data_IF_963222851912
#
_entry.id   IF_963222851912
#
_cell.length_a   1.000
_cell.length_b   1.000
_cell.length_c   1.000
_cell.angle_alpha   90.00
_cell.angle_beta   90.00
_cell.angle_gamma   90.00
#
_symmetry.space_group_name_H-M   'P 1'
#
loop_
_entity.id
_entity.type
_entity.pdbx_description
1 polymer ?
#
# COMPACT_ATOMS: atom_id res chain seq x y z
N UNK A 1 -6.24 -15.93 8.72
CA UNK A 1 -5.33 -15.54 8.18
C UNK A 1 -4.07 -15.99 7.99
N UNK A 2 -3.65 -15.78 6.98
CA UNK A 2 -2.15 -16.70 5.98
C UNK A 2 -1.39 -15.77 5.69
N UNK A 3 -0.14 -16.33 6.17
CA UNK A 3 1.13 -15.25 5.54
C UNK A 3 2.23 -15.97 5.28
N UNK A 4 2.71 -15.46 3.77
CA UNK A 4 4.13 -16.04 3.53
C UNK A 4 4.64 -15.43 2.29
N UNK A 5 6.03 -15.75 2.19
CA UNK A 5 6.70 -15.36 1.49
C UNK A 5 7.02 -16.03 0.02
N UNK A 6 6.23 -15.43 -1.02
CA UNK A 6 6.22 -16.42 -2.29
C UNK A 6 6.82 -15.52 -3.82
N UNK A 7 8.03 -16.25 -4.11
CA UNK A 7 8.23 -15.08 -5.59
C UNK A 7 7.45 -15.25 -6.66
N UNK A 8 7.07 -13.67 -6.86
CA UNK A 8 6.67 -12.88 -8.01
C UNK A 8 7.86 -12.02 -9.00
N UNK A 9 8.00 -12.09 -10.04
CA UNK A 9 8.97 -11.56 -10.88
C UNK A 9 10.18 -11.93 -10.12
N UNK A 10 10.51 -13.36 -9.76
CA UNK A 10 11.55 -13.64 -9.12
C UNK A 10 11.84 -13.07 -7.55
N UNK A 11 10.96 -12.07 -7.28
CA UNK A 11 11.47 -11.52 -5.71
C UNK A 11 10.96 -12.44 -4.83
N UNK A 12 11.06 -12.21 -3.60
CA UNK A 12 10.28 -12.88 -2.71
C UNK A 12 9.63 -11.99 -1.85
N UNK A 13 8.68 -11.30 -1.89
CA UNK A 13 7.35 -11.18 -1.85
C UNK A 13 6.71 -11.57 -0.67
N UNK A 14 6.14 -10.54 0.78
CA UNK A 14 5.23 -11.15 1.87
C UNK A 14 4.13 -10.77 1.25
N UNK A 15 2.99 -11.63 1.66
CA UNK A 15 1.80 -11.16 1.79
C UNK A 15 0.82 -12.12 2.62
N UNK A 16 -0.29 -11.24 2.69
CA UNK A 16 -1.22 -11.75 3.95
C UNK A 16 -2.73 -11.58 3.43
N UNK A 17 -2.81 -12.63 3.24
CA UNK A 17 -4.77 -13.15 3.19
C UNK A 17 -5.24 -13.57 4.37
N UNK A 18 -6.93 -13.24 3.78
CA UNK A 18 -7.80 -14.05 4.96
C UNK A 18 -8.69 -14.25 3.48
N UNK A 19 -9.72 -15.38 4.57
CA UNK A 19 -11.04 -16.02 3.70
C UNK A 19 -10.12 -17.62 2.64
N UNK A 20 -9.18 -16.66 1.79
CA UNK A 20 -8.32 -17.93 1.04
C UNK A 20 -6.80 -18.05 1.22
N UNK A 21 -5.96 -18.20 1.17
CA UNK A 21 -4.61 -18.36 0.38
C UNK A 21 -4.62 -18.08 -1.11
N UNK A 22 -3.51 -17.49 -1.54
CA UNK A 22 -3.49 -17.21 -3.03
C UNK A 22 -3.18 -18.65 -3.84
N UNK A 23 -2.42 -19.78 -3.10
CA UNK A 23 -2.40 -21.34 -4.17
C UNK A 23 -3.60 -22.26 -4.06
N UNK A 24 -4.32 -21.65 -2.75
CA UNK A 24 -5.80 -22.60 -2.87
C UNK A 24 -7.08 -22.40 -3.84
N UNK A 25 -7.70 -23.38 -4.38
CA UNK A 25 -8.36 -23.25 -5.70
C UNK A 25 -9.69 -22.19 -5.05
N UNK A 26 -9.67 -20.93 -6.42
CA UNK A 26 -10.70 -19.99 -6.38
C UNK A 26 -11.91 -20.55 -6.93
N UNK A 27 -12.65 -22.15 -7.04
CA UNK A 27 -13.37 -22.47 -7.71
C UNK A 27 -14.66 -21.97 -7.08
N UNK A 28 -15.60 -21.23 -7.61
CA UNK A 28 -16.87 -21.09 -6.94
C UNK A 28 -16.58 -19.74 -5.92
N UNK A 29 -15.40 -18.66 -5.99
CA UNK A 29 -15.44 -17.49 -6.14
C UNK A 29 -15.78 -16.84 -7.24
N UNK A 30 -16.82 -15.79 -7.13
CA UNK A 30 -16.86 -14.94 -7.84
C UNK A 30 -15.65 -13.28 -7.72
N UNK A 31 -15.40 -13.46 -6.58
CA UNK A 31 -14.78 -11.78 -6.38
C UNK A 31 -13.34 -11.68 -5.41
N UNK A 32 -12.76 -11.01 -5.80
CA UNK A 32 -11.44 -11.24 -4.63
C UNK A 32 -11.43 -9.92 -4.24
N UNK A 33 -10.85 -9.41 -3.05
CA UNK A 33 -10.61 -8.20 -2.97
C UNK A 33 -8.70 -8.08 -2.91
N UNK A 34 -8.27 -7.04 -3.23
CA UNK A 34 -6.37 -7.26 -3.46
C UNK A 34 -6.25 -5.88 -2.86
N UNK A 35 -5.86 -5.19 -1.69
CA UNK A 35 -5.02 -4.05 -1.42
C UNK A 35 -3.60 -4.07 -1.56
N UNK A 36 -3.65 -3.26 -2.36
CA UNK A 36 -2.00 -2.33 -2.24
C UNK A 36 -1.40 -1.87 -1.63
N UNK A 37 -0.31 -1.99 -0.92
CA UNK A 37 -0.31 -1.14 0.24
C UNK A 37 0.34 0.12 -0.42
N UNK A 38 0.29 1.47 0.24
CA UNK A 38 1.36 2.45 0.65
C UNK A 38 2.79 2.45 0.99
N UNK A 39 3.61 3.35 0.60
CA UNK A 39 5.48 3.26 1.44
C UNK A 39 5.00 3.49 3.09
N UNK A 40 5.94 2.60 3.55
CA UNK A 40 6.65 1.81 3.70
C UNK A 40 6.58 0.33 2.74
N UNK A 41 5.40 -0.14 1.96
CA UNK A 41 5.24 -1.33 1.84
C UNK A 41 5.06 -2.40 2.05
N UNK A 42 5.28 -2.38 3.84
CA UNK A 42 5.51 -3.77 4.34
C UNK A 42 3.82 -4.64 5.12
N UNK A 43 3.81 -5.31 4.32
CA UNK A 43 2.13 -5.73 4.71
C UNK A 43 1.85 -6.08 6.15
N UNK A 44 2.88 -6.29 7.02
CA UNK A 44 2.71 -6.21 8.19
C UNK A 44 1.85 -5.36 9.30
N UNK A 45 1.70 -3.76 8.29
CA UNK A 45 1.20 -2.91 8.74
C UNK A 45 -0.90 -2.95 8.77
N UNK A 46 -0.87 -3.54 7.73
CA UNK A 46 -2.15 -3.48 7.24
C UNK A 46 -2.72 -4.68 7.89
N UNK A 47 -1.86 -5.51 8.76
CA UNK A 47 -2.95 -7.03 9.10
C UNK A 47 -4.32 -6.73 9.83
N UNK A 48 -4.40 -5.52 10.94
CA UNK A 48 -5.91 -5.35 11.51
C UNK A 48 -6.71 -4.22 10.57
N UNK A 49 -6.19 -3.64 9.54
CA UNK A 49 -6.75 -3.37 8.45
C UNK A 49 -7.56 -4.60 7.96
N UNK A 50 -6.83 -5.51 6.81
CA UNK A 50 -7.17 -6.72 6.26
C UNK A 50 -7.87 -7.90 6.84
N UNK A 51 -7.94 -7.73 7.89
CA UNK A 51 -8.82 -8.52 8.60
C UNK A 51 -9.95 -8.01 9.44
N UNK A 52 -10.08 -6.74 9.49
CA UNK A 52 -11.25 -6.45 9.95
C UNK A 52 -12.03 -6.25 8.80
N UNK A 53 -11.47 -5.71 7.70
CA UNK A 53 -12.35 -5.84 6.43
C UNK A 53 -12.94 -7.23 5.83
N UNK A 54 -12.35 -8.12 5.65
CA UNK A 54 -12.81 -9.57 5.70
C UNK A 54 -13.73 -9.74 6.60
N UNK A 55 -13.91 -9.29 8.32
CA UNK A 55 -14.72 -9.46 8.88
C UNK A 55 -16.36 -8.50 8.71
N UNK A 56 -15.66 -7.82 8.65
CA UNK A 56 -17.26 -6.82 7.42
C UNK A 56 -17.96 -7.51 6.41
N UNK A 57 -17.12 -7.35 5.62
CA UNK A 57 -17.48 -8.36 4.72
C UNK A 57 -18.12 -9.82 4.84
N UNK A 58 -17.45 -10.60 5.27
CA UNK A 58 -18.41 -11.60 6.02
C UNK A 58 -19.91 -11.58 7.07
N UNK A 59 -19.97 -10.32 7.49
CA UNK A 59 -21.01 -10.18 8.33
C UNK A 59 -21.92 -9.68 7.86
N UNK A 60 -22.00 -9.23 6.52
CA UNK A 60 -22.93 -8.18 5.78
C UNK A 60 -23.45 -9.76 4.49
N UNK A 61 -22.78 -10.90 5.19
CA UNK A 61 -22.98 -11.95 3.58
C UNK A 61 -22.31 -12.09 2.39
N UNK A 62 -21.18 -11.75 2.52
CA UNK A 62 -20.42 -11.73 1.67
C UNK A 62 -18.81 -11.95 1.58
N UNK A 63 -18.23 -13.43 2.27
CA UNK A 63 -17.51 -13.93 2.29
C UNK A 63 -16.02 -13.45 1.08
N UNK A 64 -15.53 -12.66 1.02
CA UNK A 64 -15.08 -12.15 -0.13
C UNK A 64 -13.66 -12.71 0.61
N UNK A 65 -12.00 -13.19 -0.32
CA UNK A 65 -10.99 -13.41 0.59
C UNK A 65 -10.70 -11.63 0.16
N UNK A 66 -9.32 -11.64 1.00
CA UNK A 66 -8.94 -9.96 1.32
C UNK A 66 -7.77 -10.26 1.12
N UNK A 67 -6.88 -9.92 0.19
CA UNK A 67 -5.46 -10.16 0.04
C UNK A 67 -4.41 -8.85 -0.23
N UNK A 68 -3.78 -8.77 1.03
CA UNK A 68 -2.69 -7.78 0.79
C UNK A 68 -1.26 -8.07 0.13
N UNK A 69 -1.12 -7.18 -0.78
CA UNK A 69 0.32 -7.11 -1.20
C UNK A 69 1.18 -6.38 -0.85
N UNK A 70 2.33 -6.35 -0.44
CA UNK A 70 3.95 -5.62 0.15
C UNK A 70 3.98 -5.01 -1.43
N UNK A 71 5.24 -4.03 -1.14
CA UNK A 71 6.13 -3.88 -1.99
C UNK A 71 7.40 -4.82 -2.71
N UNK A 72 7.43 -4.65 -3.22
CA UNK A 72 8.31 -5.81 -3.93
C UNK A 72 10.17 -5.19 -3.29
N UNK A 73 10.48 -6.30 -2.47
CA UNK A 73 11.75 -5.77 -1.68
C UNK A 73 11.70 -4.76 -0.46
N UNK A 74 10.59 -4.61 0.42
CA UNK A 74 10.57 -3.86 0.94
C UNK A 74 9.85 -4.97 2.46
N UNK A 75 9.83 -5.81 2.70
CA UNK A 75 10.17 -6.98 3.38
C UNK A 75 11.18 -8.20 2.98
N UNK A 76 11.73 -8.24 4.38
CA UNK A 76 12.85 -9.80 4.04
C UNK A 76 12.33 -10.57 4.70
N UNK A 77 12.83 -12.30 3.78
CA UNK A 77 12.17 -13.18 4.48
C UNK A 77 12.85 -13.67 5.56
N UNK A 78 12.60 -14.46 6.74
CA UNK A 78 13.52 -14.96 8.05
C UNK A 78 14.74 -15.36 7.50
N UNK A 79 16.25 -15.13 8.18
CA UNK A 79 16.86 -15.34 7.80
C UNK A 79 17.52 -17.23 7.51
N UNK A 80 16.39 -18.46 8.27
CA UNK A 80 16.31 -19.37 7.90
C UNK A 80 15.87 -19.87 6.52
N UNK A 81 15.28 -18.84 5.52
CA UNK A 81 14.83 -18.58 4.02
C UNK A 81 15.77 -18.55 3.46
N UNK A 82 15.84 -20.01 2.10
CA UNK A 82 16.11 -20.26 1.16
C UNK A 82 16.20 -18.80 -0.40
N UNK A 83 15.39 -17.81 0.36
CA UNK A 83 14.74 -16.90 -0.55
C UNK A 83 15.46 -15.54 -0.25
N UNK A 84 16.34 -15.39 -1.15
CA UNK A 84 16.97 -13.80 -0.73
C UNK A 84 16.45 -12.69 -1.89
N UNK A 85 16.33 -11.16 -1.00
CA UNK A 85 15.66 -10.42 -2.02
C UNK A 85 17.22 -9.45 -2.53
N UNK A 86 16.72 -9.23 -3.49
CA UNK A 86 17.93 -8.68 -4.69
C UNK A 86 18.62 -7.73 -4.28
N UNK A 87 19.60 -7.24 -3.96
CA UNK A 87 20.49 -6.34 -3.93
C UNK A 87 20.31 -4.66 -4.45
N UNK A 88 19.88 -3.72 -3.43
CA UNK A 88 19.34 -2.61 -4.79
C UNK A 88 20.48 -2.14 -5.86
N UNK A 89 21.33 -2.27 -5.38
CA UNK A 89 22.37 -1.62 -6.15
C UNK A 89 22.48 -2.64 -7.59
N UNK A 90 22.57 -2.22 -8.17
CA UNK A 90 22.64 -3.56 -9.92
C UNK A 90 20.98 -3.52 -10.59
N UNK A 91 20.36 -3.44 -9.24
CA UNK A 91 18.45 -4.05 -9.94
C UNK A 91 17.38 -2.85 -9.46
N UNK A 92 18.36 -1.42 -9.53
CA UNK A 92 17.17 -0.45 -8.93
C UNK A 92 16.12 -0.71 -10.33
N UNK A 93 15.71 -1.06 -11.50
CA UNK A 93 14.64 -1.14 -11.89
C UNK A 93 13.61 -2.48 -11.40
N UNK A 94 13.95 -3.36 -10.67
CA UNK A 94 13.07 -4.05 -9.58
C UNK A 94 12.41 -3.42 -9.08
N UNK A 95 13.03 -2.28 -8.39
CA UNK A 95 12.30 -1.80 -7.00
C UNK A 95 11.95 -0.03 -7.44
N UNK A 96 11.87 0.67 -8.39
CA UNK A 96 11.17 1.76 -8.72
C UNK A 96 9.90 1.54 -9.45
N UNK A 97 8.98 2.27 -9.20
CA UNK A 97 7.49 2.37 -9.67
C UNK A 97 7.39 1.57 -10.93
N UNK A 98 8.08 1.16 -11.79
CA UNK A 98 7.60 0.29 -12.83
C UNK A 98 8.04 -0.37 -12.65
N UNK A 99 8.95 -1.14 -11.62
CA UNK A 99 9.35 -2.45 -11.30
C UNK A 99 7.78 -3.14 -10.43
N UNK A 100 7.21 -2.09 -9.32
CA UNK A 100 6.26 -2.10 -8.74
C UNK A 100 4.90 -2.75 -9.61
N UNK A 101 4.78 -1.93 -10.62
CA UNK A 101 3.78 -2.20 -11.77
C UNK A 101 3.29 -3.47 -12.13
N UNK A 102 4.92 -3.62 -12.99
CA UNK A 102 4.91 -4.97 -13.52
C UNK A 102 5.29 -6.33 -12.40
N UNK A 103 5.27 -6.12 -11.08
CA UNK A 103 5.43 -6.95 -9.78
C UNK A 103 3.80 -7.36 -9.86
N UNK A 104 2.85 -6.18 -9.39
CA UNK A 104 1.51 -6.35 -9.43
C UNK A 104 0.97 -6.75 -10.44
N UNK A 105 1.12 -6.79 -11.55
CA UNK A 105 0.82 -6.93 -12.54
C UNK A 105 0.82 -9.09 -13.20
N UNK A 106 2.10 -9.27 -12.91
CA UNK A 106 2.33 -10.64 -12.64
C UNK A 106 1.92 -11.47 -11.22
N UNK A 107 1.68 -10.89 -10.12
CA UNK A 107 0.75 -11.18 -9.32
C UNK A 107 -0.51 -11.78 -9.23
N UNK A 108 -1.16 -10.61 -10.20
CA UNK A 108 -2.84 -10.59 -10.36
C UNK A 108 -2.92 -11.84 -11.99
N UNK A 109 -2.01 -11.76 -12.86
CA UNK A 109 -2.05 -12.40 -14.00
C UNK A 109 -2.09 -14.18 -13.25
N UNK A 110 -0.89 -13.84 -12.19
CA UNK A 110 -0.34 -15.32 -11.46
C UNK A 110 -1.01 -16.49 -10.53
N UNK A 111 -2.15 -15.88 -9.74
CA UNK A 111 -2.95 -16.12 -8.77
C UNK A 111 -4.05 -15.79 -8.86
N UNK A 112 -4.90 -15.20 -9.67
CA UNK A 112 -6.11 -14.62 -10.08
C UNK A 112 -6.78 -15.14 -11.32
N UNK A 113 -7.39 -16.45 -11.17
CA UNK A 113 -8.42 -16.71 -12.43
C UNK A 113 -8.74 -15.81 -13.20
N UNK A 114 -9.39 -15.67 -14.74
CA UNK A 114 -9.77 -14.80 -15.64
C UNK A 114 -11.27 -14.58 -15.13
N UNK A 115 -11.85 -15.45 -14.78
CA UNK A 115 -13.03 -15.60 -14.19
C UNK A 115 -13.59 -14.62 -12.77
N UNK A 116 -12.62 -14.97 -12.24
CA UNK A 116 -12.65 -13.60 -10.85
C UNK A 116 -12.21 -12.49 -10.82
N UNK A 117 -13.51 -12.16 -10.71
CA UNK A 117 -13.59 -9.96 -10.55
C UNK A 117 -12.78 -9.54 -9.46
N UNK A 118 -11.70 -8.50 -9.48
CA UNK A 118 -11.47 -7.82 -8.81
C UNK A 118 -11.83 -6.83 -7.90
N UNK A 119 -12.00 -6.41 -6.92
CA UNK A 119 -11.73 -5.33 -5.97
C UNK A 119 -10.39 -4.62 -5.35
N UNK A 120 -10.05 -3.90 -5.94
CA UNK A 120 -8.45 -3.06 -5.97
C UNK A 120 -8.63 -2.14 -4.35
N UNK A 121 -7.78 -2.05 -3.87
CA UNK A 121 -7.72 -0.76 -2.71
C UNK A 121 -6.30 -0.65 -2.27
N UNK A 122 -6.36 0.74 -3.09
CA UNK A 122 -4.90 1.55 -3.11
C UNK A 122 -4.96 2.50 -2.08
N UNK A 123 -4.17 2.20 -1.31
CA UNK A 123 -3.38 3.52 -0.42
C UNK A 123 -2.28 4.24 -0.65
N UNK A 124 -2.32 5.47 -0.35
CA UNK A 124 -1.49 6.34 -0.94
C UNK A 124 -0.65 6.15 -2.35
N UNK A 125 0.76 5.98 -2.70
CA UNK A 125 0.96 5.23 -3.91
C UNK A 125 0.65 4.20 -4.65
N UNK A 126 0.04 3.32 -3.38
CA UNK A 126 -0.90 1.87 -3.69
C UNK A 126 -1.74 2.83 -5.12
N UNK A 127 -2.87 4.18 -4.62
CA UNK A 127 -3.76 4.28 -5.20
C UNK A 127 -3.26 4.44 -7.06
N UNK A 128 -1.74 5.35 -7.35
CA UNK A 128 -1.39 5.74 -8.23
C UNK A 128 -0.75 4.06 -9.10
N UNK A 129 -0.33 3.47 -8.62
CA UNK A 129 -0.03 2.33 -9.04
C UNK A 129 -1.53 1.64 -9.71
N UNK A 130 -2.61 1.58 -8.62
CA UNK A 130 -3.88 1.13 -9.50
C UNK A 130 -3.80 1.81 -10.85
N UNK A 131 -3.96 3.01 -10.59
CA UNK A 131 -4.19 3.98 -12.16
C UNK A 131 -3.27 3.32 -13.57
N UNK A 132 -1.77 2.98 -12.50
CA UNK A 132 -1.40 2.40 -14.06
C UNK A 132 -1.89 0.99 -14.35
N UNK A 133 -1.69 -0.09 -13.32
CA UNK A 133 -2.62 -0.92 -13.76
C UNK A 133 -3.59 -1.02 -14.62
N UNK A 134 -4.61 -0.10 -14.58
CA UNK A 134 -5.85 0.21 -15.21
C UNK A 134 -5.49 0.44 -16.93
N UNK A 135 -4.15 0.69 -17.17
CA UNK A 135 -3.90 0.77 -18.60
C UNK A 135 -3.73 -0.55 -19.63
N UNK A 136 -3.55 -1.81 -18.74
CA UNK A 136 -3.47 -2.85 -19.08
C UNK A 136 -4.97 -3.55 -19.20
N UNK A 137 -5.28 -3.74 -20.47
CA UNK A 137 -6.67 -3.92 -20.72
C UNK A 137 -7.28 -5.35 -19.55
N UNK A 138 -5.92 -6.50 -19.99
CA UNK A 138 -5.87 -7.87 -19.22
C UNK A 138 -6.54 -7.65 -18.48
N UNK A 139 -6.20 -6.68 -17.19
CA UNK A 139 -6.40 -6.67 -15.70
C UNK A 139 -7.35 -5.86 -15.70
N UNK A 140 -7.56 -4.81 -16.28
CA UNK A 140 -8.61 -3.71 -16.53
C UNK A 140 -10.21 -4.55 -16.67
N UNK A 141 -10.03 -5.61 -17.99
CA UNK A 141 -11.49 -5.99 -17.99
C UNK A 141 -12.31 -7.00 -16.65
N UNK A 142 -11.06 -7.42 -15.69
CA UNK A 142 -11.10 -8.07 -14.72
C UNK A 142 -11.61 -7.09 -12.98
N UNK A 143 -11.21 -5.83 -13.37
CA UNK A 143 -11.64 -5.26 -12.07
C UNK A 143 -13.26 -4.69 -12.16
N UNK A 144 -13.86 -4.78 -10.99
CA UNK A 144 -15.12 -4.04 -10.90
C UNK A 144 -14.99 -2.83 -10.30
N UNK A 145 -13.68 -2.61 -9.26
CA UNK A 145 -13.69 -1.13 -8.54
C UNK A 145 -12.69 -1.03 -7.96
N UNK A 146 -12.03 0.16 -7.86
CA UNK A 146 -11.09 0.79 -7.48
C UNK A 146 -11.16 1.54 -6.12
N UNK A 147 -10.91 1.49 -4.86
CA UNK A 147 -10.80 2.29 -4.00
C UNK A 147 -9.61 2.93 -3.27
N UNK A 148 -9.64 3.76 -3.89
CA UNK A 148 -8.49 5.13 -4.06
C UNK A 148 -8.37 5.40 -2.39
N UNK A 149 -7.15 4.87 -1.38
CA UNK A 149 -7.29 5.64 -0.17
C UNK A 149 -6.42 6.61 0.27
N UNK A 150 -6.62 7.87 -0.03
CA UNK A 150 -5.60 8.69 0.90
C UNK A 150 -5.11 8.90 -1.05
N UNK A 151 -5.19 9.39 -1.97
CA UNK A 151 -4.49 9.17 -3.23
C UNK A 151 -3.85 9.55 -3.28
N UNK A 152 -2.28 9.30 -3.17
CA UNK A 152 -0.99 10.28 -3.39
C UNK A 152 -0.65 9.82 -5.15
N UNK A 153 -2.07 10.61 -6.04
CA UNK A 153 -2.44 10.55 -7.47
C UNK A 153 -1.90 11.30 -8.25
N UNK A 154 -0.91 12.82 -7.38
CA UNK A 154 -0.15 13.83 -7.86
C UNK A 154 0.15 14.80 -6.98
N UNK A 155 0.97 15.16 -7.71
CA UNK A 155 1.88 16.70 -7.23
C UNK A 155 2.37 16.11 -5.52
N UNK A 156 3.26 14.99 -5.33
CA UNK A 156 3.45 14.29 -4.10
C UNK A 156 4.59 15.33 -3.04
N UNK A 157 5.57 15.97 -3.87
CA UNK A 157 6.48 16.95 -3.63
C UNK A 157 6.02 18.02 -3.30
N UNK A 158 4.96 18.80 -3.88
CA UNK A 158 4.73 19.55 -3.77
C UNK A 158 3.47 19.83 -2.30
N UNK A 159 3.39 18.62 -2.06
CA UNK A 159 2.22 18.80 -0.50
C UNK A 159 3.11 18.60 0.34
N UNK A 160 2.82 19.55 1.65
CA UNK A 160 3.27 20.00 3.18
C UNK A 160 4.50 18.58 3.49
N UNK A 161 4.17 17.48 3.30
CA UNK A 161 4.99 16.30 3.95
C UNK A 161 5.89 15.98 2.63
N UNK A 162 5.42 15.97 1.65
CA UNK A 162 6.59 15.97 0.11
C UNK A 162 7.58 17.09 0.41
N UNK A 163 7.52 18.11 0.77
CA UNK A 163 8.14 19.14 0.46
C UNK A 163 8.84 19.17 1.90
N UNK A 164 8.58 18.78 2.91
CA UNK A 164 9.62 18.26 4.13
C UNK A 164 10.46 17.27 3.70
N UNK A 165 9.75 16.13 3.05
CA UNK A 165 10.72 14.93 2.99
C UNK A 165 11.68 15.29 2.24
N UNK A 166 11.29 16.05 0.64
CA UNK A 166 12.65 15.96 -0.13
C UNK A 166 13.33 17.14 0.58
N UNK A 167 13.20 18.15 1.65
CA UNK A 167 14.09 19.34 1.81
C UNK A 167 14.68 19.28 2.72
N UNK A 168 14.03 18.36 4.03
CA UNK A 168 14.79 18.35 5.01
C UNK A 168 15.21 16.74 5.18
N UNK A 169 14.34 15.72 5.13
CA UNK A 169 15.00 14.25 5.23
C UNK A 169 15.37 13.46 4.34
N UNK A 170 15.22 14.01 3.10
CA UNK A 170 16.16 13.13 2.02
C UNK A 170 17.75 13.66 2.35
N UNK A 171 18.14 14.66 2.32
CA UNK A 171 19.18 15.24 2.43
C UNK A 171 20.23 14.68 3.34
N UNK A 172 19.22 14.70 4.97
CA UNK A 172 19.43 13.74 6.13
C UNK A 172 19.87 12.45 6.01
N UNK A 173 19.04 12.29 5.10
CA UNK A 173 19.10 10.35 5.44
C UNK A 173 20.50 10.17 3.86
N UNK A 174 20.59 10.93 3.12
CA UNK A 174 21.47 10.95 1.96
C UNK A 174 22.69 10.98 2.58
N UNK A 175 22.73 11.72 3.91
CA UNK A 175 24.38 11.80 4.70
C UNK A 175 24.11 10.73 5.80
N UNK A 176 23.36 10.46 6.67
CA UNK A 176 23.31 9.81 7.93
C UNK A 176 22.75 8.74 8.03
N UNK A 177 21.84 8.46 6.58
CA UNK A 177 20.96 7.09 6.92
C UNK A 177 21.63 6.22 7.14
N UNK A 178 22.26 5.23 6.30
CA UNK A 178 22.79 4.23 5.82
C UNK A 178 24.01 4.25 6.95
N UNK A 179 24.60 5.12 8.07
CA UNK A 179 25.31 4.61 9.09
C UNK A 179 24.04 4.96 10.06
N UNK A 180 22.92 5.22 9.93
CA UNK A 180 22.28 5.76 11.35
C UNK A 180 21.84 3.85 11.53
N UNK A 181 21.18 3.39 10.28
CA UNK A 181 20.40 2.10 10.22
C UNK A 181 21.48 0.95 10.73
N UNK A 182 22.62 1.26 10.25
CA UNK A 182 23.43 0.16 10.42
C UNK A 182 23.82 0.13 11.55
N UNK A 183 23.78 0.95 12.24
CA UNK A 183 24.56 1.59 13.65
C UNK A 183 23.39 1.19 14.56
N UNK A 184 21.93 1.47 14.19
CA UNK A 184 20.67 1.03 14.39
C UNK A 184 20.67 -1.06 14.89
N UNK A 185 21.06 -1.18 13.54
CA UNK A 185 20.78 -2.73 13.96
C UNK A 185 22.16 -3.71 14.22
N UNK A 186 23.04 -3.16 14.46
CA UNK A 186 24.21 -3.23 15.61
C UNK A 186 23.71 -3.63 17.16
N UNK A 187 22.80 -3.08 17.22
CA UNK A 187 22.39 -3.06 18.83
C UNK A 187 21.83 -4.32 18.99
N UNK A 188 21.89 -4.86 19.80
CA UNK A 188 20.92 -5.73 20.72
C UNK A 188 19.23 -5.89 20.86
N UNK A 189 18.80 -6.66 20.31
CA UNK A 189 17.55 -7.09 19.36
C UNK A 189 16.71 -6.40 21.05
N UNK A 190 16.79 -6.60 22.15
CA UNK A 190 16.30 -5.93 23.24
C UNK A 190 16.05 -4.18 23.12
N UNK A 191 17.50 -3.69 23.04
CA UNK A 191 17.97 -2.27 23.42
C UNK A 191 17.00 -1.23 21.69
N UNK A 192 16.95 -2.71 20.44
CA UNK A 192 16.51 -1.83 19.62
C UNK A 192 14.60 -1.99 19.77
N UNK A 193 14.28 -2.89 20.41
CA UNK A 193 12.66 -3.31 20.30
C UNK A 193 12.06 -1.60 21.49
N UNK A 194 13.27 -1.67 22.85
CA UNK A 194 12.84 -0.79 23.66
C UNK A 194 12.35 1.15 22.85
N UNK A 195 13.86 1.13 21.97
CA UNK A 195 13.69 1.93 21.27
C UNK A 195 12.71 2.63 20.53
N UNK A 196 12.19 1.54 19.84
CA UNK A 196 10.63 1.79 19.00
C UNK A 196 9.76 1.73 19.80
N UNK A 197 9.48 1.15 21.04
CA UNK A 197 8.54 1.17 22.49
C UNK A 197 8.44 2.60 22.30
N UNK A 198 9.65 3.51 22.85
CA UNK A 198 9.57 4.57 22.83
C UNK A 198 8.88 5.72 22.13
N UNK A 199 9.16 4.98 20.53
CA UNK A 199 8.77 5.65 19.86
C UNK A 199 7.42 5.59 19.46
N UNK A 200 6.79 4.56 19.47
CA UNK A 200 5.43 4.16 19.25
C UNK A 200 4.82 5.03 20.89
N UNK A 201 5.22 4.68 22.08
CA UNK A 201 4.21 5.67 22.91
C UNK A 201 4.32 7.05 22.82
N UNK A 202 5.45 7.49 21.99
CA UNK A 202 5.70 8.89 22.07
C UNK A 202 4.54 9.50 20.78
N UNK A 203 4.51 8.49 19.87
CA UNK A 203 3.62 8.74 18.90
C UNK A 203 2.20 8.02 18.80
N UNK A 204 1.97 7.66 20.06
CA UNK A 204 0.63 6.48 19.91
C UNK A 204 0.54 5.56 19.00
N UNK A 205 1.06 4.72 18.85
CA UNK A 205 1.28 3.66 18.25
C UNK A 205 0.96 2.43 18.56
N UNK A 206 0.13 1.59 17.82
CA UNK A 206 -0.08 0.10 18.63
C UNK A 206 1.40 -0.72 19.07
N UNK A 207 1.40 -1.22 19.90
CA UNK A 207 2.46 -2.31 20.44
C UNK A 207 2.49 -3.18 19.69
N UNK A 208 1.89 -3.96 18.87
CA UNK A 208 2.02 -5.09 17.63
C UNK A 208 2.36 -4.90 16.39
N UNK A 209 2.82 -3.92 16.19
CA UNK A 209 3.29 -3.40 15.35
C UNK A 209 4.70 -3.41 15.39
N UNK A 210 5.44 -3.89 16.65
CA UNK A 210 6.89 -3.57 16.57
C UNK A 210 7.15 -4.62 15.85
N UNK A 211 6.92 -5.80 15.67
CA UNK A 211 7.64 -6.57 14.43
C UNK A 211 7.74 -6.38 13.58
N UNK A 212 7.00 -5.12 12.65
CA UNK A 212 7.07 -4.78 11.45
C UNK A 212 8.18 -3.59 11.29
N UNK A 213 8.00 -2.76 13.11
CA UNK A 213 8.74 -1.75 12.64
C UNK A 213 10.12 -2.22 12.38
N UNK A 214 10.75 -3.15 13.27
CA UNK A 214 11.99 -3.85 13.14
C UNK A 214 12.26 -4.99 12.13
N UNK A 215 11.38 -4.94 11.05
CA UNK A 215 11.93 -5.67 10.00
C UNK A 215 11.83 -4.59 9.14
N UNK A 216 11.38 -3.06 8.92
CA UNK A 216 11.24 -1.70 8.52
C UNK A 216 12.64 -1.22 8.80
N UNK A 217 13.14 -1.34 9.78
CA UNK A 217 14.50 -1.13 11.24
C UNK A 217 15.61 -1.70 9.84
N UNK A 218 15.71 -2.70 9.28
CA UNK A 218 16.81 -3.25 8.24
C UNK A 218 17.61 -2.60 7.27
N UNK A 219 18.78 -2.42 7.36
CA UNK A 219 19.31 -1.50 6.09
C UNK A 219 18.91 -1.75 4.77
N UNK A 220 18.72 -3.22 4.47
CA UNK A 220 18.65 -3.69 3.29
C UNK A 220 17.15 -2.98 2.52
N UNK A 221 15.85 -2.99 3.65
CA UNK A 221 14.57 -2.62 3.65
C UNK A 221 14.91 -1.20 3.51
N UNK A 222 15.36 -0.54 4.49
CA UNK A 222 15.00 0.97 4.74
C UNK A 222 15.31 1.28 3.15
N UNK A 223 16.74 1.76 2.30
CA UNK A 223 17.19 1.33 1.64
C UNK A 223 16.20 1.39 0.13
N UNK A 224 15.24 0.68 0.29
CA UNK A 224 14.40 -0.07 -0.87
C UNK A 224 13.47 1.08 -0.77
N UNK A 225 12.94 1.21 0.93
CA UNK A 225 11.65 1.95 0.71
C UNK A 225 12.05 3.65 0.28
N UNK A 226 13.17 3.94 0.87
CA UNK A 226 13.53 5.15 0.16
C UNK A 226 13.64 5.61 -0.83
N UNK A 227 14.19 4.51 -1.95
CA UNK A 227 14.65 4.64 -3.23
C UNK A 227 13.55 4.57 -3.77
N UNK A 228 12.13 3.67 -3.72
CA UNK A 228 10.89 3.75 -3.63
C UNK A 228 10.20 5.49 -3.70
N UNK A 229 10.57 5.89 -2.29
CA UNK A 229 10.13 7.79 -2.31
C UNK A 229 10.41 8.42 -2.86
N UNK A 230 11.98 8.28 -3.20
CA UNK A 230 12.53 9.01 -4.22
C UNK A 230 11.76 9.41 -6.00
N UNK A 231 11.62 8.56 -6.32
CA UNK A 231 11.00 7.81 -7.50
C UNK A 231 9.46 8.06 -7.66
N UNK A 232 8.54 7.80 -6.20
CA UNK A 232 7.30 8.73 -6.20
C UNK A 232 7.27 10.43 -5.98
N UNK A 233 8.56 10.82 -5.67
CA UNK A 233 8.87 12.38 -5.58
C UNK A 233 9.17 12.52 -7.15
N UNK A 234 9.45 12.08 -7.68
CA UNK A 234 10.09 12.45 -8.84
C UNK A 234 8.80 12.16 -10.22
N UNK A 235 8.21 11.36 -9.94
CA UNK A 235 7.16 10.76 -11.32
C UNK A 235 5.57 11.05 -10.80
N UNK A 236 5.19 11.26 -9.16
CA UNK A 236 3.72 11.40 -9.42
C UNK A 236 3.65 13.44 -9.11
N UNK A 237 3.62 13.97 -9.99
CA UNK A 237 3.74 15.16 -10.65
C UNK A 237 2.32 15.12 -10.53
N UNK A 238 1.44 14.99 -12.02
CA UNK A 238 0.46 15.68 -12.51
C UNK A 238 -0.69 15.05 -12.68
N UNK A 239 -2.06 15.19 -12.06
CA UNK A 239 -3.36 14.59 -12.25
C UNK A 239 -3.45 13.69 -13.82
N UNK A 240 -3.43 12.29 -13.56
CA UNK A 240 -3.53 11.92 -14.70
C UNK A 240 -4.57 12.19 -15.40
N UNK A 241 -4.97 12.78 -15.77
CA UNK A 241 -6.66 13.36 -16.45
C UNK A 241 -7.19 12.56 -17.53
N UNK A 242 -6.62 12.10 -18.28
CA UNK A 242 -6.93 11.47 -19.60
C UNK A 242 -7.35 9.91 -18.91
N UNK A 243 -6.59 9.57 -18.13
CA UNK A 243 -6.44 7.90 -17.72
C UNK A 243 -7.89 8.05 -16.30
N UNK A 244 -7.42 8.66 -15.37
CA UNK A 244 -9.21 8.59 -14.39
C UNK A 244 -10.19 9.36 -15.26
N UNK A 245 -10.56 10.36 -16.41
CA UNK A 245 -12.07 9.99 -16.75
C UNK A 245 -12.05 9.20 -17.69
N UNK A 246 -11.45 8.06 -18.55
CA UNK A 246 -11.69 6.90 -19.23
C UNK A 246 -11.62 6.06 -18.09
N UNK A 247 -11.61 5.78 -16.93
CA UNK A 247 -11.84 4.75 -15.49
C UNK A 247 -12.34 5.38 -14.51
N UNK A 248 -13.14 6.87 -15.05
CA UNK A 248 -14.01 7.19 -13.62
C UNK A 248 -15.26 6.53 -12.92
N UNK A 249 -16.16 5.70 -13.97
CA UNK A 249 -16.81 4.64 -13.43
C UNK A 249 -16.31 3.71 -12.82
N UNK A 250 -15.13 2.85 -12.75
CA UNK A 250 -14.39 2.35 -11.69
C UNK A 250 -13.92 2.93 -10.47
N UNK A 251 -13.50 4.43 -10.43
CA UNK A 251 -12.43 4.63 -9.32
C UNK A 251 -13.83 5.17 -8.47
N UNK A 252 -13.45 4.88 -7.22
CA UNK A 252 -13.76 5.52 -5.62
C UNK A 252 -12.56 6.23 -5.12
N UNK A 253 -12.51 7.50 -4.90
CA UNK A 253 -11.41 8.46 -3.71
C UNK A 253 -12.11 8.46 -2.63
N UNK A 254 -11.18 8.31 -1.54
CA UNK A 254 -11.28 8.72 -0.19
C UNK A 254 -9.85 9.81 -0.18
N UNK A 255 -10.56 11.10 0.45
CA UNK A 255 -9.58 11.80 0.51
C UNK A 255 -9.71 12.89 2.55
N UNK A 256 -7.94 12.52 3.12
CA UNK A 256 -8.53 12.75 4.63
C UNK A 256 -8.74 14.64 4.70
N UNK A 257 -8.73 14.48 5.88
CA UNK A 257 -9.06 16.13 6.59
C UNK A 257 -8.13 16.73 6.70
N UNK A 258 -7.01 15.97 7.54
CA UNK A 258 -6.23 16.14 7.67
C UNK A 258 -4.43 15.84 7.16
N UNK A 259 -4.72 15.22 6.17
CA UNK A 259 -3.64 14.38 5.14
C UNK A 259 -2.68 15.84 4.34
N UNK A 260 -1.55 15.65 4.73
CA UNK A 260 -0.14 16.70 4.82
C UNK A 260 0.18 16.03 3.53
N UNK A 261 0.07 14.43 2.77
CA UNK A 261 0.65 14.13 1.73
C UNK A 261 -0.47 14.34 0.23
N UNK A 262 -1.67 14.43 1.23
CA UNK A 262 -3.06 14.86 0.07
C UNK A 262 -3.38 15.72 0.52
N UNK A 263 -3.55 16.77 0.33
CA UNK A 263 -4.16 17.89 1.17
C UNK A 263 -5.64 18.12 0.28
N UNK A 264 -6.95 18.55 1.13
CA UNK A 264 -8.01 19.09 0.84
C UNK A 264 -8.55 19.44 -0.47
N UNK A 265 -6.96 20.94 -0.95
CA UNK A 265 -7.41 21.14 -1.95
C UNK A 265 -7.18 20.78 -3.43
N UNK A 266 -6.66 19.59 -3.22
CA UNK A 266 -6.25 18.23 -4.17
C UNK A 266 -7.45 17.48 -4.17
N UNK A 267 -8.42 17.22 -3.42
CA UNK A 267 -10.13 17.06 -3.61
C UNK A 267 -10.80 17.94 -3.88
N UNK A 268 -10.78 19.02 -3.44
CA UNK A 268 -12.00 20.14 -4.67
C UNK A 268 -11.08 20.49 -5.74
N UNK A 269 -9.77 20.25 -6.39
CA UNK A 269 -9.52 20.20 -7.40
C UNK A 269 -9.96 19.41 -8.12
N UNK A 270 -9.69 17.92 -8.00
CA UNK A 270 -10.27 16.81 -8.37
C UNK A 270 -11.69 16.78 -8.64
N UNK A 271 -12.85 17.41 -7.51
CA UNK A 271 -14.04 17.59 -8.12
C UNK A 271 -14.48 18.63 -8.79
N UNK A 272 -13.75 19.30 -9.20
CA UNK A 272 -13.74 20.37 -10.10
C UNK A 272 -13.64 20.59 -11.62
N UNK A 273 -12.74 19.19 -11.55
CA UNK A 273 -12.38 18.81 -12.87
C UNK A 273 -12.90 17.42 -13.36
N UNK A 274 -13.46 16.66 -12.08
CA UNK A 274 -14.67 15.69 -12.45
C UNK A 274 -15.52 15.83 -11.37
N UNK A 275 -17.02 16.86 -11.91
CA UNK A 275 -18.14 16.76 -11.42
C UNK A 275 -18.53 15.76 -10.54
N UNK A 276 -18.59 14.62 -11.46
CA UNK A 276 -19.27 13.42 -11.56
C UNK A 276 -18.55 11.90 -11.17
N UNK A 277 -17.18 12.69 -10.84
CA UNK A 277 -15.99 11.40 -9.95
C UNK A 277 -16.67 11.05 -8.22
N UNK A 278 -16.71 9.69 -8.05
CA UNK A 278 -16.82 9.38 -6.95
C UNK A 278 -15.91 9.62 -5.86
N UNK A 279 -15.75 10.24 -5.46
CA UNK A 279 -14.58 11.09 -3.85
C UNK A 279 -15.63 11.54 -2.74
N UNK A 280 -15.48 11.11 -1.91
CA UNK A 280 -15.58 11.04 -0.47
C UNK A 280 -14.29 12.06 0.21
N UNK A 281 -14.87 13.39 0.87
CA UNK A 281 -13.95 14.05 1.93
C UNK A 281 -14.36 13.03 3.24
N UNK A 282 -12.83 12.66 4.12
CA UNK A 282 -13.20 12.21 5.59
C UNK A 282 -14.04 12.75 6.49
N UNK A 283 -14.42 12.70 7.08
CA UNK A 283 -15.58 13.45 8.48
C UNK A 283 -14.60 13.10 9.67
N UNK A 284 -14.06 11.83 9.69
CA UNK A 284 -13.97 11.22 11.12
C UNK A 284 -12.61 11.52 11.62
N UNK A 285 -11.71 12.50 10.87
CA UNK A 285 -10.33 12.55 11.43
C UNK A 285 -9.40 11.54 10.73
N UNK A 286 -9.57 10.90 10.15
CA UNK A 286 -8.24 9.64 9.76
C UNK A 286 -7.46 10.16 9.65
N UNK A 287 -6.20 10.09 9.71
CA UNK A 287 -4.87 10.02 9.41
C UNK A 287 -4.61 9.31 7.80
N UNK A 288 -3.81 9.86 7.52
CA UNK A 288 -3.24 8.95 6.14
C UNK A 288 -2.78 7.89 6.43
N UNK A 289 -1.83 7.64 7.39
CA UNK A 289 -1.06 6.75 7.80
C UNK A 289 -2.59 5.73 8.65
N UNK A 290 -3.75 5.40 8.27
CA UNK A 290 -4.85 4.77 8.68
C UNK A 290 -4.52 3.54 9.76
N UNK A 291 -3.89 2.56 8.52
CA UNK A 291 -3.04 1.53 9.28
C UNK A 291 -2.47 1.32 10.18
N UNK A 292 -2.09 2.74 10.91
CA UNK A 292 -1.72 2.57 12.38
C UNK A 292 -2.25 2.51 13.40
N UNK A 293 -3.62 3.29 13.35
CA UNK A 293 -4.63 3.79 14.64
C UNK A 293 -5.93 3.84 14.08
N UNK A 294 -6.70 3.58 12.81
CA UNK A 294 -7.87 3.78 12.17
C UNK A 294 -8.20 2.51 11.38
N UNK A 295 -7.39 1.20 11.49
CA UNK A 295 -7.71 0.29 10.61
C UNK A 295 -9.15 -0.42 10.69
N UNK A 296 -9.51 -0.27 11.92
CA UNK A 296 -11.14 -0.80 12.29
C UNK A 296 -12.28 0.11 11.60
N UNK A 297 -11.94 1.62 11.87
CA UNK A 297 -12.70 2.63 11.13
C UNK A 297 -12.71 2.45 9.67
N UNK A 298 -11.73 2.58 8.87
CA UNK A 298 -11.17 2.41 7.64
C UNK A 298 -11.80 1.24 6.90
N UNK A 299 -11.74 0.05 7.70
CA UNK A 299 -11.99 -1.37 7.04
C UNK A 299 -13.76 -1.15 6.64
N UNK A 300 -14.53 -1.02 8.17
CA UNK A 300 -15.61 -0.50 7.96
C UNK A 300 -16.42 0.50 6.86
N UNK A 301 -15.91 1.38 6.55
CA UNK A 301 -15.68 2.21 5.06
C UNK A 301 -15.61 1.51 4.40
N UNK A 302 -14.74 0.83 3.62
CA UNK A 302 -14.36 0.53 3.09
C UNK A 302 -15.39 -0.93 2.51
N UNK A 303 -16.00 -1.37 3.40
CA UNK A 303 -16.37 -2.66 3.33
C UNK A 303 -18.32 -2.12 2.69
N UNK A 304 -18.65 -1.23 3.51
CA UNK A 304 -19.64 -0.52 2.67
C UNK A 304 -19.76 0.25 1.60
N UNK A 305 -18.58 0.87 1.39
CA UNK A 305 -18.61 1.04 -0.44
C UNK A 305 -18.45 -0.29 -1.40
N UNK A 306 -17.70 -1.31 -1.06
CA UNK A 306 -17.62 -2.31 -1.50
C UNK A 306 -19.01 -3.15 -2.02
N UNK A 307 -19.98 -2.85 -0.69
CA UNK A 307 -21.72 -3.27 -0.89
C UNK A 307 -22.34 -2.67 -1.69
N UNK A 308 -22.09 -1.00 -1.86
CA UNK A 308 -22.85 -0.04 -2.74
C UNK A 308 -22.73 -0.61 -3.97
N UNK A 309 -21.31 -0.88 -4.64
CA UNK A 309 -21.11 -1.32 -6.09
C UNK A 309 -21.34 -2.57 -6.08
N UNK A 310 -22.08 -3.48 -5.54
CA UNK A 310 -22.67 -4.83 -6.25
C UNK A 310 -24.16 -4.35 -6.13
N UNK A 311 -24.95 -3.66 -5.52
CA UNK A 311 -25.68 -3.32 -6.04
C UNK A 311 -26.37 -2.71 -7.18
#
# INVERSE_FOLDING_TARGET
MQEAFVNINSIPTHIITWGKWIEESLDGVQEVVICITGNPGLPGFYTEFGGALQQQLGLEGRDLPVWVIGHAGHDDPPEASIREVPQLTGNEELFNLNGQITHKIEFIEKYIPSHVKIHLIGHSIGAWMILQLLQDEQIRDRIKKCYLLFPTVERMMESPNGWTFTKIAMPLYSVFGYVFFNLFNAMPIWLRIFLIQIYFWIFSIPKHYVGTALKYSRPSVAEKVVFLADDEMARVRGLQRELIEQHLPLLKFYYGTTDGWVPVAYYEELMRLFPQADAQLDTKGIDHAFVLRSSKPMALIVSNMIQQTTN
#
